data_IF_532349227060
#
_entry.id   IF_532349227060
#
_cell.length_a   1.000
_cell.length_b   1.000
_cell.length_c   1.000
_cell.angle_alpha   90.00
_cell.angle_beta   90.00
_cell.angle_gamma   90.00
#
_symmetry.space_group_name_H-M   'P 1'
#
loop_
_entity.id
_entity.type
_entity.pdbx_description
1 polymer ?
#
# COMPACT_ATOMS: atom_id res chain seq x y z
N UNK A 1 10.71 55.04 37.79
CA UNK A 1 10.49 53.03 37.79
C UNK A 1 9.08 53.09 38.22
N UNK A 2 8.43 52.67 37.38
CA UNK A 2 6.59 51.82 37.17
C UNK A 2 6.83 50.47 37.69
N UNK A 3 6.55 50.23 38.31
CA UNK A 3 6.08 49.10 38.95
C UNK A 3 5.13 48.37 37.74
N UNK A 4 5.75 46.82 37.12
CA UNK A 4 4.68 46.11 36.51
C UNK A 4 4.33 45.52 37.32
N UNK A 5 3.24 45.59 37.85
CA UNK A 5 2.30 44.81 38.98
C UNK A 5 1.78 43.69 37.83
N UNK A 6 2.28 42.88 37.32
CA UNK A 6 1.44 41.41 36.98
C UNK A 6 0.34 41.26 37.91
N UNK A 7 -0.50 41.39 37.33
CA UNK A 7 -1.95 41.33 38.27
C UNK A 7 -1.97 39.73 37.73
N UNK A 8 -2.62 38.95 38.73
CA UNK A 8 -2.78 37.79 38.69
C UNK A 8 -3.98 37.95 39.18
N UNK A 9 -4.75 38.70 38.13
CA UNK A 9 -6.05 38.59 37.97
C UNK A 9 -6.95 37.18 38.38
N UNK A 10 -7.81 36.93 39.54
CA UNK A 10 -8.53 35.77 39.60
C UNK A 10 -9.84 35.39 37.95
N UNK A 11 -9.65 34.65 37.23
CA UNK A 11 -10.11 34.50 36.21
C UNK A 11 -12.17 33.90 36.40
N UNK A 12 -12.79 35.07 36.45
CA UNK A 12 -14.08 35.18 36.48
C UNK A 12 -14.87 33.77 36.41
N UNK A 13 -15.34 33.44 37.26
CA UNK A 13 -15.66 31.99 37.05
C UNK A 13 -16.29 31.46 35.68
N UNK A 14 -16.79 32.10 35.15
CA UNK A 14 -17.95 32.29 34.04
C UNK A 14 -16.75 32.16 33.16
N UNK A 15 -15.75 33.17 32.48
CA UNK A 15 -14.89 32.40 31.58
C UNK A 15 -13.75 32.01 32.29
N UNK A 16 -13.71 30.84 32.84
CA UNK A 16 -12.95 29.43 33.41
C UNK A 16 -13.63 28.20 33.28
N UNK A 17 -14.93 28.53 32.89
CA UNK A 17 -16.17 27.46 32.86
C UNK A 17 -16.49 27.31 31.38
N UNK A 18 -16.66 28.69 30.44
CA UNK A 18 -16.26 28.61 29.36
C UNK A 18 -14.86 27.71 28.43
N UNK A 19 -14.31 28.57 28.94
CA UNK A 19 -12.22 27.95 28.38
C UNK A 19 -12.54 26.72 28.70
N UNK A 20 -13.56 25.71 30.21
CA UNK A 20 -13.00 24.35 30.48
C UNK A 20 -13.78 23.64 29.48
N UNK A 21 -15.12 24.38 29.34
CA UNK A 21 -16.04 23.77 27.88
C UNK A 21 -15.27 23.43 26.48
N UNK A 22 -15.03 24.53 26.25
CA UNK A 22 -13.83 24.49 24.88
C UNK A 22 -12.93 23.79 24.71
N UNK A 23 -12.11 23.67 25.70
CA UNK A 23 -11.35 22.77 26.15
C UNK A 23 -11.35 21.39 25.99
N UNK A 24 -12.44 20.92 26.49
CA UNK A 24 -13.14 19.52 26.30
C UNK A 24 -13.59 19.23 25.37
N UNK A 25 -14.30 20.05 24.07
CA UNK A 25 -14.48 20.13 23.01
C UNK A 25 -12.91 19.82 21.81
N UNK A 26 -11.90 20.54 22.23
CA UNK A 26 -10.84 20.76 21.23
C UNK A 26 -10.15 18.96 21.58
N UNK A 27 -10.14 18.70 22.69
CA UNK A 27 -9.34 17.82 23.44
C UNK A 27 -10.34 16.15 22.81
N UNK A 28 -11.59 16.72 22.67
CA UNK A 28 -12.22 15.33 22.03
C UNK A 28 -12.26 15.07 20.63
N UNK A 29 -12.20 16.02 20.00
CA UNK A 29 -12.10 16.63 18.53
C UNK A 29 -10.40 16.10 18.27
N UNK A 30 -9.27 16.27 19.23
CA UNK A 30 -8.35 15.86 18.54
C UNK A 30 -7.66 14.82 18.70
N UNK A 31 -8.30 13.85 19.37
CA UNK A 31 -8.26 12.29 19.62
C UNK A 31 -8.56 11.80 18.47
N UNK A 32 -10.25 12.13 18.04
CA UNK A 32 -10.36 11.53 17.19
C UNK A 32 -9.90 11.38 15.87
N UNK A 33 -9.53 12.51 15.23
CA UNK A 33 -8.56 13.24 14.02
C UNK A 33 -7.40 12.36 14.56
N UNK A 34 -6.67 11.72 15.77
CA UNK A 34 -5.88 10.96 15.39
C UNK A 34 -5.79 9.84 15.49
N UNK A 35 -6.85 9.29 15.69
CA UNK A 35 -7.25 8.02 15.38
C UNK A 35 -7.80 7.80 13.93
N UNK A 36 -8.77 8.74 13.19
CA UNK A 36 -8.94 8.71 11.73
C UNK A 36 -7.44 9.16 11.14
N UNK A 37 -6.58 9.83 11.52
CA UNK A 37 -5.25 10.28 10.79
C UNK A 37 -4.43 8.62 10.44
N UNK A 38 -4.56 7.73 11.87
CA UNK A 38 -3.57 6.68 12.07
C UNK A 38 -4.44 5.34 11.04
N UNK A 39 -5.18 5.52 11.02
CA UNK A 39 -6.08 4.66 10.27
C UNK A 39 -6.04 5.26 8.74
N UNK A 40 -5.96 6.22 8.49
CA UNK A 40 -5.67 6.74 6.93
C UNK A 40 -4.29 6.27 6.87
N UNK A 41 -3.17 6.31 7.25
CA UNK A 41 -1.99 6.28 7.05
C UNK A 41 -1.55 4.55 7.12
N UNK A 42 -2.17 3.81 7.85
CA UNK A 42 -2.28 2.35 7.42
C UNK A 42 -3.20 1.66 5.80
N UNK A 43 -4.28 2.86 5.56
CA UNK A 43 -4.99 2.42 4.68
C UNK A 43 -4.20 2.89 3.24
N UNK A 44 -3.04 3.46 3.27
CA UNK A 44 -2.00 4.43 2.82
C UNK A 44 -0.79 2.73 2.76
N UNK A 45 -0.47 2.62 3.33
CA UNK A 45 0.95 1.99 3.65
C UNK A 45 0.17 0.68 2.85
N UNK A 46 -0.71 0.39 3.11
CA UNK A 46 -1.70 -1.03 2.30
C UNK A 46 -1.51 -0.74 0.62
N UNK A 47 -2.13 0.28 0.66
CA UNK A 47 -2.31 0.54 -1.19
C UNK A 47 -1.32 1.12 -1.49
N UNK A 48 0.24 1.35 -1.40
CA UNK A 48 1.37 1.79 -1.67
C UNK A 48 2.31 0.23 -1.56
N UNK A 49 2.04 -0.71 -0.98
CA UNK A 49 2.15 -2.10 -0.73
C UNK A 49 1.72 -2.64 -2.22
N UNK A 50 0.64 -2.66 -2.50
CA UNK A 50 -0.28 -3.17 -3.45
C UNK A 50 -0.28 -2.57 -4.68
N UNK A 51 0.35 -1.07 -4.95
CA UNK A 51 0.72 -0.98 -6.04
C UNK A 51 2.17 -1.05 -6.68
N UNK A 52 3.21 -1.49 -5.17
CA UNK A 52 4.17 -1.89 -5.76
C UNK A 52 4.08 -3.27 -5.51
N UNK A 53 3.89 -4.38 -5.66
CA UNK A 53 3.53 -5.36 -5.92
C UNK A 53 3.64 -5.08 -7.61
N UNK A 54 1.79 -4.60 -7.56
CA UNK A 54 1.62 -4.63 -9.19
C UNK A 54 2.80 -4.12 -9.72
N UNK A 55 3.49 -3.09 -9.64
CA UNK A 55 4.27 -2.77 -10.25
C UNK A 55 5.31 -3.80 -10.58
N UNK A 56 5.67 -4.77 -9.55
CA UNK A 56 6.68 -5.52 -9.74
C UNK A 56 6.38 -7.04 -10.33
N UNK A 57 5.09 -7.02 -10.76
CA UNK A 57 4.78 -8.26 -11.37
C UNK A 57 4.28 -7.21 -12.66
N UNK A 58 4.25 -6.04 -12.94
CA UNK A 58 3.85 -5.43 -14.21
C UNK A 58 5.50 -5.44 -14.99
N UNK A 59 6.66 -5.36 -14.43
CA UNK A 59 8.24 -4.82 -14.73
C UNK A 59 8.47 -6.40 -14.83
N UNK A 60 7.98 -7.51 -14.15
CA UNK A 60 8.47 -9.08 -15.01
C UNK A 60 7.52 -9.08 -16.22
N UNK A 61 6.71 -9.23 -16.56
CA UNK A 61 5.67 -9.57 -17.37
C UNK A 61 6.41 -9.07 -18.40
N UNK A 62 6.65 -7.52 -18.74
CA UNK A 62 7.16 -6.72 -19.44
C UNK A 62 8.81 -7.22 -19.82
N UNK A 63 9.65 -7.93 -18.82
CA UNK A 63 10.68 -8.00 -19.25
C UNK A 63 10.75 -9.63 -19.58
N UNK A 64 9.47 -10.37 -19.46
CA UNK A 64 9.30 -11.29 -20.53
C UNK A 64 8.66 -11.08 -21.48
N UNK A 65 8.24 -10.20 -21.89
CA UNK A 65 7.74 -9.72 -22.97
C UNK A 65 8.64 -9.28 -24.13
N UNK A 66 9.40 -8.39 -23.20
CA UNK A 66 10.25 -7.79 -24.25
C UNK A 66 11.89 -8.48 -24.13
N UNK A 67 12.06 -9.75 -23.97
CA UNK A 67 12.14 -10.83 -24.86
C UNK A 67 12.10 -11.12 -25.98
N UNK A 68 13.22 -11.19 -27.18
CA UNK A 68 13.25 -11.50 -27.92
C UNK A 68 11.95 -12.37 -27.99
N UNK A 69 10.74 -12.41 -28.65
CA UNK A 69 9.90 -12.75 -29.26
C UNK A 69 11.56 -14.15 -30.53
N UNK A 70 12.29 -14.42 -30.23
CA UNK A 70 12.74 -15.29 -31.11
C UNK A 70 12.04 -16.66 -31.62
N UNK A 71 11.99 -17.52 -32.93
CA UNK A 71 11.27 -18.78 -33.47
C UNK A 71 11.42 -19.62 -32.31
N UNK A 72 12.34 -20.12 -31.18
CA UNK A 72 12.60 -20.71 -29.81
C UNK A 72 10.99 -20.68 -29.17
N UNK A 73 10.93 -19.26 -28.73
CA UNK A 73 9.89 -19.07 -28.15
C UNK A 73 8.85 -19.29 -28.62
N UNK A 74 8.47 -19.01 -29.50
CA UNK A 74 7.13 -19.39 -30.57
C UNK A 74 6.86 -20.55 -30.84
N UNK A 75 8.23 -21.52 -30.79
CA UNK A 75 8.37 -23.06 -30.85
C UNK A 75 8.04 -23.34 -29.18
N UNK A 76 8.29 -23.24 -28.21
CA UNK A 76 8.46 -23.89 -26.88
C UNK A 76 6.64 -23.42 -26.48
N UNK A 77 6.20 -22.43 -26.53
CA UNK A 77 4.92 -21.75 -26.61
C UNK A 77 4.03 -23.05 -27.32
N UNK A 78 3.75 -23.42 -28.56
CA UNK A 78 3.70 -23.79 -29.76
C UNK A 78 3.31 -25.72 -29.31
N UNK A 79 4.53 -25.86 -28.48
CA UNK A 79 5.08 -27.39 -27.99
C UNK A 79 3.93 -27.81 -26.72
N UNK A 80 4.09 -26.78 -25.90
CA UNK A 80 3.27 -26.47 -24.26
C UNK A 80 1.75 -26.48 -24.60
N UNK A 81 1.65 -25.58 -25.44
CA UNK A 81 0.05 -25.44 -25.62
C UNK A 81 -0.69 -25.76 -26.41
N UNK A 82 -0.16 -26.37 -27.81
CA UNK A 82 -0.62 -27.01 -28.92
C UNK A 82 -0.34 -28.87 -28.78
N UNK A 83 0.39 -28.83 -28.36
CA UNK A 83 0.88 -30.47 -28.12
C UNK A 83 1.77 -30.66 -29.18
N UNK A 84 2.02 -29.66 -30.39
CA UNK A 84 2.96 -29.99 -31.43
C UNK A 84 4.22 -29.99 -31.46
N UNK A 85 4.69 -31.30 -32.14
CA UNK A 85 6.03 -32.32 -31.90
C UNK A 85 6.78 -31.95 -33.07
N UNK A 86 7.83 -31.35 -33.02
CA UNK A 86 8.82 -31.61 -34.66
C UNK A 86 8.64 -32.88 -35.19
N UNK A 87 8.48 -32.86 -36.68
CA UNK A 87 8.74 -34.06 -37.67
C UNK A 87 9.78 -35.13 -36.85
N UNK A 88 11.05 -34.41 -36.49
CA UNK A 88 12.09 -34.85 -36.37
C UNK A 88 12.69 -35.17 -34.72
N UNK A 89 11.47 -35.28 -34.00
CA UNK A 89 11.63 -35.49 -32.30
C UNK A 89 11.25 -36.53 -31.76
N UNK A 90 11.36 -37.58 -31.23
CA UNK A 90 11.31 -38.54 -30.48
C UNK A 90 10.60 -38.71 -29.20
N UNK A 91 9.33 -38.72 -28.98
CA UNK A 91 8.41 -38.51 -27.68
C UNK A 91 8.82 -40.05 -26.80
N UNK A 92 9.44 -39.40 -25.58
CA UNK A 92 9.88 -40.92 -24.87
C UNK A 92 8.85 -40.57 -23.60
N UNK A 93 7.82 -41.26 -23.76
CA UNK A 93 6.42 -41.57 -22.59
C UNK A 93 7.71 -42.37 -21.74
N UNK A 94 8.02 -42.19 -20.75
CA UNK A 94 8.15 -42.50 -19.72
C UNK A 94 6.64 -43.10 -19.00
N UNK A 95 6.00 -44.42 -19.45
CA UNK A 95 5.08 -45.04 -18.34
C UNK A 95 5.87 -45.45 -17.21
N UNK A 96 5.67 -44.38 -15.92
CA UNK A 96 5.67 -45.09 -14.57
C UNK A 96 4.35 -45.83 -14.36
N UNK A 97 4.82 -47.37 -14.82
CA UNK A 97 3.95 -48.61 -14.35
C UNK A 97 4.57 -48.86 -13.11
N UNK A 98 2.64 -48.38 -12.26
CA UNK A 98 2.71 -49.01 -11.09
C UNK A 98 2.39 -50.12 -10.49
#
# INVERSE_FOLDING_TARGET
MKEVKTAWQKPNMLITIVLSLIMVVALGTFISRIMEYNDLKKEKEILQREIKACKEEIAALEYEYDSPMDDEYIESVAKDKLGLINPNEIVVVNEVIE
#
